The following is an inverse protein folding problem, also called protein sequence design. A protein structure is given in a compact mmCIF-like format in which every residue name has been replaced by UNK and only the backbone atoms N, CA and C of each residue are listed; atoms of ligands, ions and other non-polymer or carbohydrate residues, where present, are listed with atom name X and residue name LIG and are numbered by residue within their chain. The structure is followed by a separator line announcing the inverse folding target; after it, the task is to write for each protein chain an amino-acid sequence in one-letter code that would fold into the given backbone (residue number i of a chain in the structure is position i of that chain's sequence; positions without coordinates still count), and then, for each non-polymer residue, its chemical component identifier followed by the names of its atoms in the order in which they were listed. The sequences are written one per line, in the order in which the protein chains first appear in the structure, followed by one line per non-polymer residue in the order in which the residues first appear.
data_IF_174053843459
#
_entry.id   IF_174053843459
#
_cell.length_a   1.000
_cell.length_b   1.000
_cell.length_c   1.000
_cell.angle_alpha   90.00
_cell.angle_beta   90.00
_cell.angle_gamma   90.00
#
_symmetry.space_group_name_H-M   'P 1'
#
loop_
_entity.id
_entity.type
_entity.pdbx_description
1 polymer ?
#
# COMPACT_ATOMS: atom_id res chain seq x y z
N UNK A 1 -19.20 -5.31 12.98
CA UNK A 1 -18.78 -4.76 14.31
C UNK A 1 -18.38 -3.22 14.25
N UNK A 2 -17.29 -2.90 13.50
CA UNK A 2 -16.38 -1.79 12.97
C UNK A 2 -17.56 -0.42 12.38
N UNK A 3 -18.16 -0.86 11.38
CA UNK A 3 -19.32 -0.02 10.87
C UNK A 3 -20.74 0.36 11.95
N UNK A 4 -20.65 -0.66 12.71
CA UNK A 4 -22.03 -0.66 13.72
C UNK A 4 -21.46 0.24 14.39
N UNK A 5 -20.38 0.32 15.13
CA UNK A 5 -19.94 0.86 16.38
C UNK A 5 -19.57 2.55 16.28
N UNK A 6 -19.78 2.56 14.55
CA UNK A 6 -19.35 4.13 14.05
C UNK A 6 -20.85 4.62 13.45
N UNK A 7 -21.78 4.07 13.87
CA UNK A 7 -22.86 4.08 12.88
C UNK A 7 -23.05 4.18 11.90
N UNK A 8 -22.20 3.52 11.14
CA UNK A 8 -22.27 3.56 9.39
C UNK A 8 -23.66 2.41 8.97
N UNK A 9 -23.60 2.95 8.46
CA UNK A 9 -24.61 2.19 7.18
C UNK A 9 -24.10 0.34 7.01
N UNK A 10 -25.25 -0.89 7.25
CA UNK A 10 -24.51 -1.85 7.14
C UNK A 10 -24.50 -2.28 5.53
N UNK A 11 -23.71 -3.12 5.57
CA UNK A 11 -22.83 -3.53 3.99
C UNK A 11 -23.28 -4.41 3.62
N UNK A 12 -24.01 -5.05 2.65
CA UNK A 12 -24.55 -6.41 2.15
C UNK A 12 -22.77 -6.95 1.90
N UNK A 13 -23.05 -8.43 2.47
CA UNK A 13 -21.88 -9.24 2.00
C UNK A 13 -21.54 -9.73 0.87
N UNK A 14 -21.89 -9.76 -0.41
CA UNK A 14 -21.69 -9.32 -1.36
C UNK A 14 -20.84 -8.48 -1.97
N UNK A 15 -21.20 -7.26 -1.35
CA UNK A 15 -20.61 -5.68 -1.85
C UNK A 15 -18.69 -5.73 -1.62
N UNK A 16 -18.21 -6.54 -0.06
CA UNK A 16 -16.71 -6.36 0.21
C UNK A 16 -16.23 -7.14 -0.20
N UNK A 17 -15.49 -5.90 -1.43
CA UNK A 17 -14.24 -5.92 -2.11
C UNK A 17 -12.81 -5.95 -0.88
N UNK A 18 -11.53 -6.68 -1.71
CA UNK A 18 -10.73 -5.86 -1.09
C UNK A 18 -10.06 -4.29 -1.07
N UNK A 19 -11.06 -3.45 -1.94
CA UNK A 19 -11.06 -2.05 -1.83
C UNK A 19 -12.25 -1.25 -1.32
N UNK A 20 -12.94 -2.18 -1.10
CA UNK A 20 -14.13 -1.64 0.32
C UNK A 20 -13.67 -1.83 1.43
N UNK A 21 -12.56 -2.98 2.12
CA UNK A 21 -12.01 -3.08 3.28
C UNK A 21 -10.55 -2.01 3.22
N UNK A 22 -10.08 -1.91 2.21
CA UNK A 22 -9.31 -0.83 2.56
C UNK A 22 -9.58 0.52 2.12
N UNK A 23 -11.09 1.05 1.77
CA UNK A 23 -11.17 2.13 2.30
C UNK A 23 -12.13 2.20 3.66
N UNK A 24 -12.37 1.31 4.04
CA UNK A 24 -12.91 1.00 5.90
C UNK A 24 -11.90 1.25 6.74
N UNK A 25 -10.76 0.76 6.11
CA UNK A 25 -9.53 0.96 6.71
C UNK A 25 -8.70 2.35 6.66
N UNK A 26 -9.00 2.85 6.11
CA UNK A 26 -8.64 4.15 5.79
C UNK A 26 -9.54 5.55 6.75
N UNK A 27 -10.98 4.90 6.80
CA UNK A 27 -11.70 5.39 7.73
C UNK A 27 -11.50 5.25 9.16
N UNK A 28 -11.71 4.09 9.66
CA UNK A 28 -11.43 3.45 10.87
C UNK A 28 -9.93 4.25 11.66
N UNK A 29 -8.88 3.95 10.24
CA UNK A 29 -7.43 3.92 11.09
C UNK A 29 -6.87 5.31 10.82
N UNK A 30 -7.20 6.10 10.39
CA UNK A 30 -6.95 7.62 9.65
C UNK A 30 -5.42 7.69 10.06
N UNK A 31 -4.82 8.05 10.56
CA UNK A 31 -3.31 8.65 10.63
C UNK A 31 -2.48 7.49 11.76
N UNK A 32 -3.32 6.50 12.57
CA UNK A 32 -2.90 5.54 13.00
C UNK A 32 -2.03 4.26 11.70
N UNK A 33 -2.93 4.14 11.23
CA UNK A 33 -2.56 3.32 9.94
C UNK A 33 -1.41 3.56 8.95
N UNK A 34 -0.43 2.78 9.02
CA UNK A 34 1.25 3.29 8.31
C UNK A 34 0.63 2.50 7.27
N UNK A 35 -0.68 3.50 6.36
CA UNK A 35 -1.19 2.81 5.38
C UNK A 35 -0.69 2.65 3.92
N UNK A 36 1.09 3.09 3.31
CA UNK A 36 1.74 2.48 2.76
C UNK A 36 2.16 1.44 3.13
N UNK A 37 2.47 1.16 3.68
CA UNK A 37 3.17 -0.21 4.16
C UNK A 37 1.63 -1.58 3.84
N UNK A 38 0.35 -1.76 3.98
CA UNK A 38 -0.34 -1.85 3.79
C UNK A 38 -0.80 -1.66 1.73
N UNK A 39 -0.57 -0.96 2.03
CA UNK A 39 -0.87 -0.59 0.05
C UNK A 39 0.28 -1.49 -0.85
N UNK A 40 1.46 -1.05 -0.16
CA UNK A 40 2.86 -2.23 -0.59
C UNK A 40 2.71 -3.56 -0.91
N UNK A 41 2.14 -3.99 0.83
CA UNK A 41 2.10 -5.14 0.78
C UNK A 41 0.91 -6.11 -0.47
N UNK A 42 -0.46 -4.83 -0.43
CA UNK A 42 -0.70 -5.95 -0.89
C UNK A 42 -1.10 -5.37 -2.44
N UNK A 43 -0.19 -4.58 -3.36
CA UNK A 43 0.52 -4.08 -4.45
C UNK A 43 -0.26 -3.35 -5.19
N UNK A 44 -1.23 -2.34 -4.45
CA UNK A 44 -1.76 -1.89 -4.43
C UNK A 44 -1.56 -0.46 -4.31
N UNK A 45 -0.19 0.36 -3.83
CA UNK A 45 0.15 1.63 -3.80
C UNK A 45 -0.32 2.68 -4.74
N UNK A 46 0.65 1.89 -5.80
CA UNK A 46 0.48 2.74 -7.21
C UNK A 46 -1.27 2.88 -7.96
N UNK A 47 -2.05 2.45 -8.02
CA UNK A 47 -3.31 2.39 -7.71
C UNK A 47 -4.10 3.69 -6.95
N UNK A 48 -3.75 3.28 -5.91
CA UNK A 48 -4.20 4.50 -4.86
C UNK A 48 -3.33 5.53 -4.66
N UNK A 49 -2.56 5.82 -5.14
CA UNK A 49 -1.72 7.13 -5.09
C UNK A 49 -2.46 8.32 -7.03
N UNK A 50 -2.59 7.13 -8.05
CA UNK A 50 -3.28 7.49 -9.02
C UNK A 50 -4.64 7.82 -8.72
N UNK A 51 -5.30 7.59 -8.09
CA UNK A 51 -6.95 7.55 -7.76
C UNK A 51 -7.38 8.49 -6.72
N UNK A 52 -6.48 8.78 -5.72
CA UNK A 52 -6.39 9.44 -4.47
C UNK A 52 -5.77 10.31 -4.12
N UNK A 53 -4.59 10.47 -5.44
CA UNK A 53 -3.72 11.84 -4.57
C UNK A 53 -2.75 12.39 -6.32
N UNK A 54 -3.68 13.31 -6.47
CA UNK A 54 -3.55 13.87 -7.62
C UNK A 54 -1.78 15.19 -7.53
N UNK A 55 -1.38 15.04 -6.55
CA UNK A 55 -0.31 15.84 -6.04
C UNK A 55 0.75 14.90 -6.22
N UNK A 56 0.95 13.69 -5.98
CA UNK A 56 2.03 12.42 -5.87
C UNK A 56 1.56 12.00 -7.18
N UNK A 57 0.69 11.80 -8.04
CA UNK A 57 0.51 11.21 -9.10
C UNK A 57 1.08 10.97 -10.21
N UNK A 58 1.82 12.81 -10.56
CA UNK A 58 2.94 12.57 -11.82
C UNK A 58 4.09 11.97 -11.01
N UNK A 59 4.43 11.68 -10.24
CA UNK A 59 5.58 11.10 -10.01
C UNK A 59 5.38 9.45 -9.37
N UNK A 60 4.56 9.08 -9.35
CA UNK A 60 4.19 7.72 -9.03
C UNK A 60 4.44 7.02 -10.20
N UNK A 61 5.46 5.79 -9.46
CA UNK A 61 5.26 4.46 -10.43
C UNK A 61 5.32 3.40 -9.37
N UNK A 62 5.12 2.35 -10.80
CA UNK A 62 4.52 0.93 -10.26
C UNK A 62 5.66 0.13 -9.40
N UNK A 63 6.74 0.00 -9.72
CA UNK A 63 8.04 -0.53 -8.76
C UNK A 63 7.83 0.00 -7.28
N UNK A 64 7.38 1.34 -7.02
CA UNK A 64 7.17 1.70 -5.90
C UNK A 64 6.31 0.88 -4.77
N UNK A 65 5.96 -0.14 -4.95
CA UNK A 65 5.50 -1.59 -4.09
C UNK A 65 5.88 -1.96 -3.25
N UNK A 66 7.71 -1.82 -3.67
CA UNK A 66 8.65 -1.98 -3.23
C UNK A 66 10.21 -0.87 -2.97
N UNK A 67 10.68 -1.30 -1.90
CA UNK A 67 11.89 -0.20 -1.77
C UNK A 67 12.91 -0.26 -2.77
N UNK A 68 13.87 0.58 -2.34
CA UNK A 68 15.40 -0.57 -3.19
C UNK A 68 15.98 -0.68 -2.08
N UNK A 69 16.73 -1.89 -2.17
CA UNK A 69 18.08 -2.37 -1.45
C UNK A 69 19.14 -1.54 -1.35
N UNK A 70 19.27 -1.36 -0.03
CA UNK A 70 20.44 -0.57 -0.02
C UNK A 70 21.90 -0.91 -0.96
N UNK A 71 22.36 0.02 -2.09
CA UNK A 71 23.39 -0.34 -2.18
C UNK A 71 24.76 -0.98 -1.79
N UNK A 72 25.16 -0.11 -0.61
CA UNK A 72 26.06 -0.99 0.53
C UNK A 72 26.17 -2.56 0.95
N UNK A 73 24.60 -2.53 0.84
CA UNK A 73 24.35 -4.40 0.91
C UNK A 73 24.60 -5.16 -0.06
N UNK A 74 23.88 -4.60 -0.91
CA UNK A 74 24.01 -5.30 -2.48
C UNK A 74 25.88 -5.40 -2.47
N UNK A 75 26.77 -4.21 -2.21
CA UNK A 75 28.17 -4.59 -2.55
C UNK A 75 28.53 -5.33 -1.28
N UNK A 76 28.34 -5.47 -0.41
CA UNK A 76 28.66 -6.19 0.85
C UNK A 76 28.66 -7.65 0.89
N UNK A 77 27.49 -8.05 -0.13
CA UNK A 77 27.23 -9.54 -0.02
C UNK A 77 27.87 -10.03 -1.28
N UNK A 78 29.53 -10.67 -0.21
CA UNK A 78 30.22 -11.40 -1.25
C UNK A 78 30.26 -12.78 -1.31
N UNK A 79 29.15 -13.38 -0.99
CA UNK A 79 28.76 -14.81 -0.78
C UNK A 79 27.49 -15.08 -1.30
N UNK A 80 26.77 -14.36 -1.82
CA UNK A 80 25.65 -14.60 -3.25
C UNK A 80 25.53 -13.42 -3.62
N UNK A 81 24.43 -13.27 -5.02
CA UNK A 81 23.97 -12.19 -5.64
C UNK A 81 22.93 -11.59 -5.10
N UNK A 82 23.27 -10.92 -4.63
CA UNK A 82 21.32 -10.16 -3.96
C UNK A 82 20.89 -9.46 -5.05
N UNK A 83 19.93 -9.46 -6.01
CA UNK A 83 19.69 -8.68 -7.07
C UNK A 83 18.53 -7.73 -6.24
N UNK A 84 18.92 -6.49 -7.05
CA UNK A 84 18.16 -5.01 -7.05
C UNK A 84 16.29 -5.13 -7.24
N UNK A 85 15.55 -5.15 -6.21
CA UNK A 85 14.17 -5.03 -6.92
C UNK A 85 13.92 -4.61 -8.12
N UNK A 86 12.38 -5.12 -8.75
CA UNK A 86 12.41 -4.56 -9.88
C UNK A 86 11.98 -3.05 -10.29
N UNK A 87 13.18 -2.56 -11.03
CA UNK A 87 13.06 -1.44 -11.59
C UNK A 87 13.71 -0.29 -10.76
N UNK A 88 14.73 -0.27 -9.95
CA UNK A 88 15.38 0.27 -8.99
C UNK A 88 17.24 -0.17 -9.54
#
# INVERSE_FOLDING_TARGET
VVRARSNASAVAAGNVTLNYILDERMREFGVEEKRMFTLMRLGKWYDRIIMCNPFYAASADTKYNLWPIPQSEIERNNQAVLEQNPGY
#
